data_IF_662320937161
#
_entry.id   IF_662320937161
#
_cell.length_a   1.000
_cell.length_b   1.000
_cell.length_c   1.000
_cell.angle_alpha   90.00
_cell.angle_beta   90.00
_cell.angle_gamma   90.00
#
_symmetry.space_group_name_H-M   'P 1'
#
loop_
_entity.id
_entity.type
_entity.pdbx_description
1 polymer ?
#
# COMPACT_ATOMS: atom_id res chain seq x y z
N UNK A 1 -5.14 -40.44 3.10
CA UNK A 1 -4.00 -39.94 3.57
C UNK A 1 -3.09 -38.58 3.45
N UNK A 2 -3.87 -37.38 3.42
CA UNK A 2 -2.89 -36.71 3.84
C UNK A 2 -2.75 -35.36 4.60
N UNK A 3 -3.48 -35.77 6.09
CA UNK A 3 -3.37 -35.10 6.98
C UNK A 3 -1.61 -35.67 7.68
N UNK A 4 -1.18 -36.19 7.41
CA UNK A 4 0.21 -36.64 8.23
C UNK A 4 1.21 -35.73 7.29
N UNK A 5 0.86 -35.18 6.04
CA UNK A 5 1.96 -34.72 5.48
C UNK A 5 1.95 -32.95 6.00
N UNK A 6 0.39 -32.62 5.98
CA UNK A 6 0.49 -31.22 6.87
C UNK A 6 1.21 -31.01 8.29
N UNK A 7 1.21 -31.72 9.06
CA UNK A 7 1.81 -31.74 10.80
C UNK A 7 2.96 -31.76 10.04
N UNK A 8 4.22 -32.43 9.15
CA UNK A 8 5.16 -32.59 9.02
C UNK A 8 5.89 -30.95 8.23
N UNK A 9 5.19 -30.60 7.85
CA UNK A 9 5.46 -28.88 7.14
C UNK A 9 5.61 -27.95 7.73
N UNK A 10 4.34 -27.89 8.95
CA UNK A 10 4.58 -26.93 9.88
C UNK A 10 4.71 -27.80 11.39
N UNK A 11 6.28 -27.97 11.67
CA UNK A 11 6.69 -28.28 12.88
C UNK A 11 5.89 -27.67 13.52
N UNK A 12 5.80 -27.90 14.97
CA UNK A 12 5.32 -27.37 16.20
C UNK A 12 6.22 -26.44 16.73
N UNK A 13 7.44 -26.17 16.29
CA UNK A 13 8.51 -25.11 16.18
C UNK A 13 8.32 -24.15 15.14
N UNK A 14 7.18 -23.45 14.51
CA UNK A 14 6.33 -22.33 14.43
C UNK A 14 5.74 -21.81 15.02
N UNK A 15 5.39 -22.17 16.30
CA UNK A 15 4.76 -22.04 17.32
C UNK A 15 5.67 -20.99 18.30
N UNK A 16 6.74 -21.35 18.16
CA UNK A 16 8.11 -20.65 18.98
C UNK A 16 9.38 -19.99 17.98
N UNK A 17 9.29 -20.07 17.05
CA UNK A 17 10.23 -19.17 16.07
C UNK A 17 9.97 -18.02 16.13
N UNK A 18 10.29 -17.62 16.74
CA UNK A 18 11.83 -15.94 16.26
C UNK A 18 10.94 -14.90 15.66
N UNK A 19 10.42 -14.67 15.77
CA UNK A 19 9.91 -13.86 14.52
C UNK A 19 9.56 -12.54 15.55
N UNK A 20 9.92 -11.44 15.74
CA UNK A 20 9.97 -10.46 17.00
C UNK A 20 8.38 -9.89 16.94
N UNK A 21 7.79 -9.31 15.97
CA UNK A 21 6.41 -9.04 16.23
C UNK A 21 5.60 -9.78 16.00
N UNK A 22 4.36 -9.31 17.01
CA UNK A 22 3.21 -10.56 17.65
C UNK A 22 2.39 -10.56 16.34
N UNK A 23 2.23 -9.94 15.24
CA UNK A 23 1.58 -9.18 14.28
C UNK A 23 1.76 -10.18 13.00
N UNK A 24 3.07 -10.37 13.23
CA UNK A 24 3.84 -11.11 11.81
C UNK A 24 3.56 -12.67 12.24
N UNK A 25 3.59 -13.35 13.30
CA UNK A 25 3.75 -14.66 13.33
C UNK A 25 1.96 -14.50 13.15
N UNK A 26 0.82 -13.77 13.89
CA UNK A 26 -0.68 -13.83 13.71
C UNK A 26 -0.74 -14.30 11.76
N UNK A 27 -0.23 -13.20 11.28
CA UNK A 27 -0.60 -12.89 10.09
C UNK A 27 -0.23 -14.43 9.17
N UNK A 28 0.93 -14.91 9.04
CA UNK A 28 1.02 -16.20 8.59
C UNK A 28 0.50 -17.56 9.25
N UNK A 29 0.17 -17.35 10.65
CA UNK A 29 -0.38 -18.13 10.79
C UNK A 29 -2.03 -18.63 9.94
N UNK A 30 -2.78 -17.40 10.14
CA UNK A 30 -4.10 -17.50 9.16
C UNK A 30 -3.32 -17.55 7.87
N UNK A 31 -2.51 -17.03 7.37
CA UNK A 31 -2.37 -17.01 5.77
C UNK A 31 -1.71 -18.92 5.36
N UNK A 32 -0.75 -19.58 6.61
CA UNK A 32 -0.24 -20.53 6.73
C UNK A 32 -2.10 -21.90 6.37
N UNK A 33 -3.37 -21.73 7.22
CA UNK A 33 -3.67 -21.95 7.37
C UNK A 33 -5.12 -21.82 5.78
N UNK A 34 -5.22 -20.71 5.53
CA UNK A 34 -5.97 -20.03 4.34
C UNK A 34 -5.13 -20.97 2.79
N UNK A 35 -3.84 -20.78 2.85
CA UNK A 35 -2.91 -21.58 2.05
C UNK A 35 -3.19 -23.29 1.64
N UNK A 36 -3.19 -23.81 2.99
CA UNK A 36 -3.29 -25.04 3.03
C UNK A 36 -4.85 -25.69 3.03
N UNK A 37 -5.57 -24.89 3.17
CA UNK A 37 -7.37 -24.68 2.96
C UNK A 37 -7.21 -25.19 1.63
N UNK A 38 -6.94 -23.94 0.65
CA UNK A 38 -6.66 -23.82 -0.94
C UNK A 38 -6.05 -25.17 -1.48
N UNK A 39 -5.05 -25.95 -1.35
CA UNK A 39 -4.70 -27.08 -1.61
C UNK A 39 -5.39 -28.05 -1.63
N UNK A 40 -5.56 -28.47 -0.27
CA UNK A 40 -6.79 -29.72 0.13
C UNK A 40 -8.17 -29.05 -0.86
N UNK A 41 -8.37 -27.90 -1.29
CA UNK A 41 -10.10 -27.67 -2.22
C UNK A 41 -9.51 -28.05 -3.10
N UNK A 42 -8.05 -28.34 -3.73
CA UNK A 42 -7.84 -28.06 -5.41
C UNK A 42 -8.04 -29.28 -5.89
N UNK A 43 -8.97 -29.82 -6.55
CA UNK A 43 -9.31 -31.20 -7.27
C UNK A 43 -8.07 -31.81 -8.28
N UNK A 44 -7.33 -31.19 -8.54
CA UNK A 44 -6.75 -31.80 -9.84
C UNK A 44 -5.38 -31.78 -9.09
N UNK A 45 -4.89 -33.05 -9.63
CA UNK A 45 -3.52 -33.03 -8.50
C UNK A 45 -2.26 -32.52 -9.09
N UNK A 46 -2.24 -32.45 -10.52
CA UNK A 46 -0.57 -31.65 -10.78
C UNK A 46 -0.94 -30.17 -10.71
N UNK A 47 -2.16 -29.01 -10.36
CA UNK A 47 -2.10 -27.89 -9.35
C UNK A 47 -2.21 -27.82 -8.04
N UNK A 48 -2.46 -28.86 -7.50
CA UNK A 48 -2.46 -29.28 -5.88
C UNK A 48 -0.76 -29.29 -5.65
N UNK A 49 -0.15 -30.67 -6.28
CA UNK A 49 1.31 -30.52 -6.23
C UNK A 49 2.23 -29.00 -6.77
N UNK A 50 1.49 -28.04 -7.77
CA UNK A 50 2.28 -26.97 -7.58
C UNK A 50 1.75 -25.94 -6.78
N UNK A 51 0.60 -26.00 -5.99
CA UNK A 51 0.15 -24.89 -4.80
C UNK A 51 0.68 -25.69 -3.48
N UNK A 52 1.33 -27.00 -3.41
CA UNK A 52 1.73 -27.31 -2.31
C UNK A 52 3.45 -26.71 -2.54
N UNK A 53 4.12 -26.80 -3.75
CA UNK A 53 5.65 -26.56 -3.79
C UNK A 53 5.53 -24.83 -3.55
N UNK A 54 4.80 -24.01 -3.99
CA UNK A 54 4.60 -22.69 -3.80
C UNK A 54 4.67 -22.56 -1.97
N UNK A 55 3.71 -22.95 -1.44
CA UNK A 55 3.65 -22.82 -0.08
C UNK A 55 4.95 -23.50 0.83
N UNK A 56 5.90 -24.64 0.28
CA UNK A 56 6.67 -25.03 0.97
C UNK A 56 7.85 -23.82 0.70
N UNK A 57 7.93 -23.23 -0.47
CA UNK A 57 8.70 -22.27 -0.86
C UNK A 57 8.60 -20.50 0.15
N UNK A 58 7.40 -20.86 0.51
CA UNK A 58 7.09 -19.67 1.44
C UNK A 58 7.63 -20.13 2.53
N UNK A 59 7.34 -21.24 3.13
CA UNK A 59 8.01 -21.74 4.73
C UNK A 59 9.25 -21.79 4.59
N UNK A 60 10.00 -22.31 3.50
CA UNK A 60 11.57 -21.64 3.60
C UNK A 60 12.26 -20.64 3.83
N UNK A 61 11.21 -19.82 2.98
CA UNK A 61 11.60 -18.07 3.22
C UNK A 61 11.57 -17.77 4.79
N UNK A 62 10.22 -18.31 5.24
CA UNK A 62 9.78 -17.68 6.27
C UNK A 62 11.28 -17.80 7.45
N UNK A 63 11.22 -20.08 7.18
CA UNK A 63 12.70 -19.97 7.94
C UNK A 63 14.13 -19.67 7.79
N UNK A 64 14.26 -18.93 7.03
CA UNK A 64 15.79 -18.29 6.22
C UNK A 64 15.47 -17.10 7.15
N UNK A 65 14.34 -16.13 7.31
CA UNK A 65 14.06 -14.59 7.66
C UNK A 65 14.17 -15.39 9.37
N UNK A 66 13.77 -16.43 10.14
CA UNK A 66 13.94 -16.53 11.52
C UNK A 66 15.11 -16.66 11.85
N UNK A 67 16.38 -17.29 10.48
CA UNK A 67 17.73 -17.45 11.14
C UNK A 67 18.30 -16.33 10.78
N UNK A 68 18.26 -15.35 10.58
CA UNK A 68 19.11 -14.05 10.73
C UNK A 68 19.12 -13.57 9.13
N UNK A 69 18.33 -14.33 7.86
CA UNK A 69 18.77 -13.71 7.11
C UNK A 69 18.28 -12.37 6.39
N UNK A 70 18.47 -11.61 6.33
CA UNK A 70 18.11 -9.81 6.25
C UNK A 70 17.27 -9.84 4.52
N UNK A 71 17.87 -10.63 3.82
CA UNK A 71 16.98 -10.93 2.58
C UNK A 71 15.77 -11.57 2.76
N UNK A 72 15.71 -12.26 3.29
CA UNK A 72 13.85 -13.06 3.53
C UNK A 72 13.57 -12.52 4.36
N UNK A 73 13.86 -11.73 5.26
CA UNK A 73 13.10 -10.72 6.25
C UNK A 73 12.44 -9.83 5.74
N UNK A 74 13.33 -9.02 4.76
CA UNK A 74 13.06 -7.67 4.12
C UNK A 74 12.45 -8.54 3.10
N UNK A 75 11.80 -9.40 2.63
CA UNK A 75 10.77 -10.27 1.10
C UNK A 75 9.82 -10.39 2.11
N UNK A 76 9.91 -10.74 3.58
CA UNK A 76 8.52 -11.56 4.11
C UNK A 76 7.66 -9.89 4.87
N UNK A 77 8.43 -8.98 5.31
CA UNK A 77 7.38 -7.53 5.98
C UNK A 77 6.69 -7.22 4.44
N UNK A 78 6.83 -7.03 3.31
CA UNK A 78 5.78 -6.05 2.64
C UNK A 78 4.75 -6.62 2.57
N UNK A 79 4.65 -8.28 2.50
CA UNK A 79 3.61 -9.07 2.09
C UNK A 79 3.23 -8.98 3.62
N UNK A 80 3.37 -9.19 4.88
CA UNK A 80 2.41 -8.96 6.18
C UNK A 80 2.19 -7.64 6.22
N UNK A 81 2.88 -6.44 6.04
CA UNK A 81 1.88 -5.44 5.90
C UNK A 81 1.36 -4.92 4.95
N UNK A 82 1.02 -5.52 3.98
CA UNK A 82 0.29 -5.45 2.82
C UNK A 82 0.89 -4.64 1.97
N UNK A 83 2.34 -4.55 2.08
CA UNK A 83 2.90 -3.53 1.24
C UNK A 83 2.58 -4.01 -0.80
N UNK A 84 3.07 -5.39 -0.69
CA UNK A 84 2.50 -6.21 -1.82
C UNK A 84 1.20 -7.00 -2.01
N UNK A 85 1.23 -7.70 -3.00
CA UNK A 85 0.04 -8.81 -3.17
C UNK A 85 -1.14 -8.17 -2.68
N UNK A 86 -2.41 -9.44 -2.59
CA UNK A 86 -3.36 -9.23 -2.30
C UNK A 86 -4.09 -8.33 -1.45
N UNK A 87 -3.12 -8.02 -0.38
CA UNK A 87 -3.90 -7.78 0.91
C UNK A 87 -3.01 -6.16 0.94
N UNK A 88 -2.10 -5.87 -0.04
CA UNK A 88 -1.91 -4.57 -0.66
C UNK A 88 -3.14 -3.57 -1.55
N UNK A 89 -3.77 -4.69 -2.05
CA UNK A 89 -5.03 -4.31 -3.00
C UNK A 89 -5.95 -4.01 -1.86
N UNK A 90 -6.57 -4.86 -0.92
CA UNK A 90 -7.59 -5.05 -0.17
C UNK A 90 -7.27 -3.71 0.69
N UNK A 91 -6.27 -3.05 1.21
CA UNK A 91 -5.93 -1.96 1.86
C UNK A 91 -6.41 -0.82 1.02
N UNK A 92 -5.73 -0.87 0.03
CA UNK A 92 -5.98 0.36 -0.69
C UNK A 92 -7.09 0.35 -1.67
N UNK A 93 -7.54 -0.58 -1.68
CA UNK A 93 -9.11 -0.37 -2.38
C UNK A 93 -9.69 0.84 -1.74
N UNK A 94 -10.25 0.84 -0.93
CA UNK A 94 -11.35 2.18 -0.01
C UNK A 94 -10.78 3.47 -0.51
N UNK A 95 -9.28 3.30 -0.60
CA UNK A 95 -8.57 4.82 -1.17
C UNK A 95 -8.42 4.82 -2.83
N UNK A 96 -8.99 3.33 -3.57
CA UNK A 96 -8.58 3.54 -4.95
C UNK A 96 -10.27 4.61 -5.70
N UNK A 97 -10.93 3.62 -4.79
CA UNK A 97 -12.76 4.09 -5.70
C UNK A 97 -13.18 5.57 -4.72
N UNK A 98 -13.83 6.40 -4.98
CA UNK A 98 -14.75 7.47 -4.92
C UNK A 98 -15.80 7.24 -5.44
N UNK A 99 -16.96 6.94 -4.29
CA UNK A 99 -17.97 6.66 -4.62
C UNK A 99 -18.70 7.93 -5.16
N UNK A 100 -18.31 9.04 -4.61
CA UNK A 100 -19.24 10.45 -5.05
C UNK A 100 -18.72 10.98 -6.31
N UNK A 101 -17.48 10.37 -7.24
CA UNK A 101 -17.01 10.73 -8.27
C UNK A 101 -17.35 10.00 -9.48
N UNK A 102 -18.07 10.54 -10.47
CA UNK A 102 -18.46 9.96 -12.07
C UNK A 102 -17.76 11.08 -12.46
N UNK A 103 -16.07 10.64 -13.16
CA UNK A 103 -15.74 11.13 -13.83
C UNK A 103 -15.94 11.14 -15.44
N UNK A 104 -15.77 12.27 -16.66
CA UNK A 104 -16.32 11.94 -17.42
C UNK A 104 -15.31 11.28 -18.23
N UNK A 105 -16.16 10.35 -19.65
CA UNK A 105 -15.46 9.45 -20.34
C UNK A 105 -14.50 10.48 -21.34
N UNK A 106 -13.12 10.19 -21.21
CA UNK A 106 -12.22 11.00 -22.42
C UNK A 106 -12.86 10.55 -23.72
N UNK A 107 -13.50 9.29 -24.33
CA UNK A 107 -14.04 9.21 -25.29
C UNK A 107 -15.25 9.01 -25.35
N UNK A 108 -16.01 9.21 -26.30
CA UNK A 108 -17.60 9.72 -26.13
C UNK A 108 -18.25 8.35 -25.96
N UNK A 109 -19.38 8.05 -25.54
CA UNK A 109 -19.73 6.41 -25.75
C UNK A 109 -18.89 5.44 -24.96
N UNK A 110 -17.69 5.42 -24.27
CA UNK A 110 -16.88 4.56 -23.82
C UNK A 110 -16.76 4.57 -22.37
N UNK A 111 -17.16 3.88 -21.91
CA UNK A 111 -17.38 4.74 -19.92
C UNK A 111 -15.85 4.09 -19.59
N UNK A 112 -15.40 3.34 -20.00
CA UNK A 112 -13.92 2.80 -19.22
C UNK A 112 -13.04 3.45 -19.91
N UNK A 113 -13.35 4.82 -20.79
CA UNK A 113 -12.38 5.75 -20.85
C UNK A 113 -12.37 6.91 -20.03
N UNK A 114 -12.75 6.91 -18.84
CA UNK A 114 -13.31 7.33 -17.94
C UNK A 114 -11.74 7.56 -16.77
N UNK A 115 -11.28 8.60 -16.56
CA UNK A 115 -10.26 8.68 -15.98
C UNK A 115 -10.32 8.21 -14.40
N UNK A 116 -9.20 7.37 -14.43
CA UNK A 116 -9.73 7.18 -12.28
C UNK A 116 -9.58 8.07 -11.53
N UNK A 117 -10.54 7.69 -10.76
CA UNK A 117 -11.01 8.93 -9.85
C UNK A 117 -10.03 9.11 -8.49
N UNK A 118 -9.17 9.99 -7.81
CA UNK A 118 -8.66 10.30 -6.92
C UNK A 118 -9.74 10.38 -5.87
N UNK A 119 -9.20 9.98 -4.85
CA UNK A 119 -10.12 10.27 -3.48
C UNK A 119 -9.77 11.00 -2.58
N UNK A 120 -10.66 12.04 -1.78
CA UNK A 120 -10.26 12.77 -1.41
C UNK A 120 -8.95 12.65 -0.06
N UNK A 121 -9.16 11.15 0.18
CA UNK A 121 -7.58 10.70 1.30
C UNK A 121 -6.80 9.97 0.10
N UNK A 122 -6.81 9.66 -0.95
CA UNK A 122 -5.58 9.87 -1.90
C UNK A 122 -5.00 11.16 -2.23
N UNK A 123 -6.08 11.69 -2.59
CA UNK A 123 -5.12 13.08 -3.15
C UNK A 123 -4.14 13.76 -1.77
N UNK A 124 -4.50 13.56 -0.30
CA UNK A 124 -3.89 14.05 0.58
C UNK A 124 -3.02 13.32 0.73
N UNK A 125 -2.76 12.01 0.77
CA UNK A 125 -1.42 11.34 0.91
C UNK A 125 -0.49 11.67 -0.17
N UNK A 126 -1.49 11.98 -1.21
CA UNK A 126 0.03 12.48 -2.57
C UNK A 126 0.21 13.66 -2.76
N UNK A 127 -0.33 14.62 -2.19
CA UNK A 127 0.09 16.26 -1.91
C UNK A 127 0.61 16.06 -1.01
N UNK A 128 0.92 15.52 0.25
CA UNK A 128 1.54 15.99 1.90
C UNK A 128 2.87 15.75 1.31
N UNK A 129 3.95 15.95 2.13
CA UNK A 129 5.25 16.13 1.78
C UNK A 129 6.07 14.54 2.73
N UNK A 130 5.48 14.83 3.76
CA UNK A 130 5.97 13.94 4.75
C UNK A 130 6.33 12.17 4.23
N UNK A 131 5.31 11.73 2.91
CA UNK A 131 6.16 10.06 2.40
C UNK A 131 7.27 10.62 1.03
N UNK A 132 6.90 11.65 0.58
CA UNK A 132 7.43 11.76 -0.72
C UNK A 132 8.36 12.92 -0.92
N UNK A 133 9.71 12.53 -1.87
CA UNK A 133 10.52 13.38 -2.09
C UNK A 133 10.19 14.37 -3.10
N UNK A 134 9.45 14.42 -3.75
CA UNK A 134 8.48 14.96 -5.28
C UNK A 134 6.75 14.99 -4.78
N UNK A 135 6.18 15.32 -3.69
CA UNK A 135 4.59 15.48 -3.66
C UNK A 135 3.62 16.03 -5.03
N UNK A 136 3.02 15.53 -5.42
CA UNK A 136 2.01 16.39 -6.75
C UNK A 136 1.34 17.27 -6.14
N UNK A 137 1.74 18.52 -7.22
CA UNK A 137 0.83 19.25 -7.14
C UNK A 137 -0.76 19.02 -7.18
N UNK A 138 -1.31 19.91 -6.68
CA UNK A 138 -3.70 19.67 -6.98
C UNK A 138 -3.46 19.62 -8.68
N UNK A 139 -2.53 20.66 -9.68
CA UNK A 139 -2.51 20.29 -10.77
C UNK A 139 -2.21 19.05 -10.90
N UNK A 140 -0.88 18.35 -10.81
CA UNK A 140 -0.24 17.40 -11.35
C UNK A 140 -1.70 15.80 -11.04
N UNK A 141 -2.92 16.34 -10.17
CA UNK A 141 -4.13 15.43 -10.13
C UNK A 141 -4.94 15.50 -11.14
N UNK A 142 -5.21 16.57 -11.66
CA UNK A 142 -5.54 16.56 -12.44
C UNK A 142 -5.08 16.46 -14.08
N UNK A 143 -4.09 17.14 -14.67
CA UNK A 143 -3.05 16.41 -15.56
C UNK A 143 -1.99 16.11 -15.00
N UNK A 144 -1.62 14.63 -15.21
CA UNK A 144 -0.23 14.30 -14.77
C UNK A 144 0.65 14.99 -15.57
N UNK A 145 2.07 14.91 -15.19
CA UNK A 145 3.44 15.70 -15.60
C UNK A 145 3.34 14.94 -16.93
N UNK A 146 3.24 13.29 -16.83
CA UNK A 146 3.80 12.38 -18.10
C UNK A 146 2.67 12.81 -19.55
N UNK A 147 1.76 13.70 -19.05
CA UNK A 147 0.67 14.39 -20.41
C UNK A 147 1.62 15.15 -21.12
N UNK A 148 1.30 14.93 -22.45
CA UNK A 148 2.16 15.39 -23.66
C UNK A 148 1.14 17.12 -23.53
N UNK A 149 2.36 18.17 -23.75
CA UNK A 149 1.33 19.29 -23.92
C UNK A 149 0.68 18.82 -25.49
N UNK A 150 0.84 18.36 -26.11
CA UNK A 150 -0.35 18.06 -27.26
C UNK A 150 -1.61 17.78 -27.11
N UNK A 151 -1.85 17.19 -25.91
CA UNK A 151 -2.88 16.55 -25.35
C UNK A 151 -3.89 17.73 -25.40
N UNK A 152 -3.37 19.03 -24.90
CA UNK A 152 -4.18 20.22 -25.23
C UNK A 152 -4.47 20.91 -26.85
N UNK A 153 -5.53 20.70 -27.18
CA UNK A 153 -5.65 20.91 -28.74
C UNK A 153 -4.96 22.08 -29.25
N UNK A 154 -5.82 23.26 -28.36
CA UNK A 154 -5.16 24.48 -28.14
C UNK A 154 -3.42 25.07 -28.23
N UNK A 155 -2.70 23.92 -27.55
CA UNK A 155 -0.63 24.10 -27.52
C UNK A 155 -0.62 24.31 -28.93
N UNK A 156 0.27 24.94 -28.71
CA UNK A 156 1.47 25.25 -30.05
C UNK A 156 2.02 23.88 -30.50
N UNK A 157 2.53 22.94 -29.54
CA UNK A 157 2.50 21.91 -29.85
C UNK A 157 1.22 20.74 -30.59
N UNK A 158 0.59 20.70 -30.24
CA UNK A 158 -0.72 20.30 -30.78
C UNK A 158 -0.86 20.73 -32.73
N UNK A 159 -0.70 22.22 -32.56
CA UNK A 159 -0.79 22.66 -33.73
C UNK A 159 0.17 22.50 -34.71
N UNK A 160 1.55 22.15 -34.08
CA UNK A 160 2.50 21.62 -34.90
C UNK A 160 3.06 20.33 -35.22
N UNK A 161 2.71 19.22 -34.03
CA UNK A 161 2.67 18.26 -34.33
C UNK A 161 1.26 17.14 -34.72
N UNK A 162 0.12 17.67 -34.24
CA UNK A 162 -1.02 17.51 -34.33
C UNK A 162 -1.45 16.77 -33.23
N UNK A 163 -2.98 16.71 -32.78
CA UNK A 163 -2.92 16.24 -31.12
C UNK A 163 -3.41 14.89 -30.80
N UNK A 164 -3.30 14.96 -29.36
CA UNK A 164 -2.81 13.45 -29.00
C UNK A 164 -4.61 12.50 -29.19
N UNK A 165 -4.00 11.16 -29.37
CA UNK A 165 -5.14 10.12 -29.59
C UNK A 165 -5.96 9.96 -28.38
N UNK A 166 -6.91 10.21 -28.53
CA UNK A 166 -7.58 10.22 -27.20
C UNK A 166 -7.31 8.52 -26.34
N UNK A 167 -7.35 7.75 -27.07
CA UNK A 167 -6.61 6.58 -26.56
C UNK A 167 -5.31 6.45 -25.95
N UNK A 168 -4.53 7.12 -26.51
CA UNK A 168 -3.27 7.25 -25.69
C UNK A 168 -3.64 8.45 -24.47
N UNK A 169 -4.23 9.43 -24.68
CA UNK A 169 -4.26 10.01 -23.74
C UNK A 169 -4.81 9.26 -22.50
N UNK A 170 -6.04 8.82 -22.64
CA UNK A 170 -7.00 7.49 -21.53
C UNK A 170 -5.54 6.83 -20.43
N UNK A 171 -4.19 5.85 -21.98
CA UNK A 171 -3.85 5.02 -21.29
C UNK A 171 -2.75 5.87 -20.51
N UNK A 172 -2.17 7.70 -20.95
CA UNK A 172 -1.69 7.77 -19.95
C UNK A 172 -1.86 8.02 -18.98
N UNK A 173 -2.85 8.35 -18.70
CA UNK A 173 -3.41 9.05 -17.33
C UNK A 173 -3.98 7.76 -16.18
N UNK A 174 -4.26 6.64 -17.02
CA UNK A 174 -4.35 5.57 -15.80
C UNK A 174 -3.02 4.88 -15.46
N UNK A 175 -2.15 4.87 -16.77
CA UNK A 175 -0.88 4.87 -16.36
C UNK A 175 -0.41 5.86 -14.40
N UNK A 176 -0.36 6.73 -15.06
CA UNK A 176 0.00 7.94 -13.97
C UNK A 176 -0.70 7.58 -12.69
N UNK A 177 -2.22 7.45 -12.60
CA UNK A 177 -2.76 7.03 -11.65
C UNK A 177 -2.14 5.83 -10.72
N UNK A 178 -1.59 4.56 -11.57
CA UNK A 178 -1.77 3.76 -11.21
C UNK A 178 -0.10 3.65 -10.29
N UNK A 179 0.50 4.85 -10.97
CA UNK A 179 2.13 5.19 -10.48
C UNK A 179 1.72 5.92 -9.42
N UNK A 180 0.72 6.99 -9.20
CA UNK A 180 0.10 7.23 -8.32
C UNK A 180 0.28 6.05 -6.52
N UNK A 181 -0.79 5.62 -6.88
CA UNK A 181 -0.87 5.00 -6.19
C UNK A 181 0.04 3.85 -5.73
N UNK A 182 1.20 3.50 -6.82
CA UNK A 182 2.13 2.70 -6.13
C UNK A 182 2.88 3.18 -5.14
N UNK A 183 3.10 5.02 -5.05
CA UNK A 183 3.60 5.71 -4.06
C UNK A 183 3.23 5.77 -2.52
N UNK A 184 1.45 5.21 -2.65
CA UNK A 184 1.24 4.93 -1.27
C UNK A 184 1.87 3.58 -0.49
N UNK A 185 2.25 3.62 0.61
CA UNK A 185 2.94 2.43 1.32
C UNK A 185 1.95 2.28 2.44
N UNK A 186 1.28 1.06 2.51
CA UNK A 186 0.29 1.10 3.69
C UNK A 186 1.47 -0.09 4.83
N UNK A 187 1.15 0.18 5.97
CA UNK A 187 -0.24 0.46 6.34
C UNK A 187 -0.59 1.73 6.62
N UNK A 188 -1.60 1.86 6.65
CA UNK A 188 -2.37 3.82 6.52
C UNK A 188 -3.09 3.68 8.32
N UNK A 189 -2.31 4.69 8.88
CA UNK A 189 -3.32 5.61 10.16
C UNK A 189 -3.89 6.50 9.87
N UNK A 190 -4.99 7.23 10.30
CA UNK A 190 -5.39 8.21 10.58
C UNK A 190 -5.37 8.82 11.34
N UNK A 191 -4.77 10.15 11.88
CA UNK A 191 -4.92 10.71 13.40
C UNK A 191 -5.74 11.94 12.93
N UNK A 192 -6.74 11.78 13.95
CA UNK A 192 -7.42 13.19 14.13
C UNK A 192 -7.12 13.97 14.97
N UNK A 193 -6.70 15.16 14.49
CA UNK A 193 -6.87 16.27 15.32
C UNK A 193 -7.85 16.87 16.02
N UNK A 194 -8.33 17.46 17.24
CA UNK A 194 -9.83 17.44 17.88
C UNK A 194 -9.33 18.77 17.64
N UNK A 195 -8.77 19.67 17.93
CA UNK A 195 -8.57 21.26 18.06
C UNK A 195 -6.66 21.43 17.40
N UNK A 196 -6.61 22.62 16.80
CA UNK A 196 -5.45 23.16 16.46
C UNK A 196 -4.27 23.07 17.84
N UNK A 197 -4.50 23.05 18.49
CA UNK A 197 -3.40 23.00 19.84
C UNK A 197 -3.93 21.29 20.63
N UNK A 198 -4.49 20.77 19.95
CA UNK A 198 -4.22 19.37 21.11
C UNK A 198 -3.41 18.43 19.62
N UNK A 199 -2.55 17.59 20.46
CA UNK A 199 -2.03 16.51 19.86
C UNK A 199 -2.85 15.31 18.95
N UNK A 200 -2.76 15.25 17.61
CA UNK A 200 -3.54 13.91 17.20
C UNK A 200 -3.35 12.53 17.88
N UNK A 201 -4.70 12.44 18.10
CA UNK A 201 -5.45 11.63 18.30
C UNK A 201 -5.58 10.61 17.55
N UNK A 202 -5.09 9.18 17.17
CA UNK A 202 -5.53 7.87 16.30
C UNK A 202 -6.89 7.46 17.27
N UNK A 203 -8.35 7.97 16.55
CA UNK A 203 -9.55 7.14 17.13
C UNK A 203 -8.52 5.26 17.00
N UNK A 204 -9.64 4.71 18.09
CA UNK A 204 -9.43 3.29 18.90
C UNK A 204 -10.60 2.51 17.59
N UNK A 205 -10.89 1.66 17.19
CA UNK A 205 -11.98 0.74 16.28
C UNK A 205 -13.22 0.89 16.89
N UNK A 206 -13.84 1.19 18.19
CA UNK A 206 -14.90 1.93 18.58
C UNK A 206 -15.19 2.78 18.32
N UNK A 207 -14.33 4.39 18.23
CA UNK A 207 -14.48 5.72 17.58
C UNK A 207 -14.52 5.44 16.36
N UNK A 208 -13.52 5.26 15.46
CA UNK A 208 -13.87 4.87 13.89
C UNK A 208 -15.18 4.32 13.64
N UNK A 209 -16.03 3.42 14.09
CA UNK A 209 -17.19 2.72 13.79
C UNK A 209 -18.67 3.87 14.32
N UNK A 210 -17.92 4.98 14.81
CA UNK A 210 -19.07 6.12 14.92
C UNK A 210 -18.68 7.10 13.59
N UNK A 211 -18.02 6.86 13.03
CA UNK A 211 -17.61 7.63 11.74
C UNK A 211 -18.93 7.03 10.75
N UNK A 212 -20.10 8.09 10.23
CA UNK A 212 -20.53 7.37 9.79
C UNK A 212 -19.97 7.86 7.78
N UNK A 213 -20.13 6.79 7.05
CA UNK A 213 -19.62 7.00 5.94
C UNK A 213 -20.33 8.03 4.81
N UNK A 214 -21.35 8.55 5.34
CA UNK A 214 -21.65 9.74 4.82
C UNK A 214 -21.84 10.70 5.45
N UNK A 215 -20.54 10.91 6.44
CA UNK A 215 -20.20 12.34 7.04
C UNK A 215 -19.20 12.97 6.00
N UNK A 216 -19.58 13.47 5.00
CA UNK A 216 -18.12 14.38 4.07
C UNK A 216 -16.91 14.87 4.70
N UNK A 217 -17.17 15.28 6.15
CA UNK A 217 -16.35 15.86 7.29
C UNK A 217 -15.37 14.93 7.80
N UNK A 218 -15.56 13.21 7.10
CA UNK A 218 -14.82 12.70 7.83
C UNK A 218 -14.10 11.62 7.14
N UNK A 219 -12.81 11.48 6.74
CA UNK A 219 -12.27 10.93 5.63
C UNK A 219 -12.38 9.32 5.74
N UNK A 220 -13.12 8.24 5.31
CA UNK A 220 -13.26 6.42 4.84
C UNK A 220 -12.64 6.14 6.26
N UNK A 221 -13.21 4.76 7.26
CA UNK A 221 -11.78 4.26 7.82
C UNK A 221 -11.16 3.32 6.84
N UNK A 222 -9.94 3.13 6.66
CA UNK A 222 -8.94 2.62 6.63
C UNK A 222 -9.25 0.77 6.97
N UNK A 223 -8.54 -0.29 5.72
CA UNK A 223 -8.60 -1.58 7.01
C UNK A 223 -7.48 -1.37 7.40
N UNK A 224 -7.33 -2.43 8.46
CA UNK A 224 -6.11 -2.47 9.59
C UNK A 224 -5.96 -1.02 10.37
N UNK A 225 -6.43 0.15 10.52
CA UNK A 225 -6.83 0.86 11.13
C UNK A 225 -7.26 0.49 13.02
N UNK A 226 -6.14 0.84 13.68
CA UNK A 226 -6.63 1.30 15.04
C UNK A 226 -6.05 -0.46 15.71
N UNK A 227 -5.80 -0.79 14.88
CA UNK A 227 -4.84 -2.78 14.83
C UNK A 227 -3.46 -2.17 15.75
N UNK A 228 -2.61 -0.98 15.98
CA UNK A 228 -1.61 -0.68 16.60
C UNK A 228 -0.46 -1.37 15.53
N UNK A 229 -0.58 -1.47 14.14
CA UNK A 229 0.49 -1.44 13.59
C UNK A 229 1.45 -0.74 13.20
N UNK A 230 1.23 0.40 12.94
CA UNK A 230 2.50 1.26 13.06
C UNK A 230 3.12 1.59 14.21
N UNK A 231 2.46 1.48 15.47
CA UNK A 231 3.56 0.87 17.02
C UNK A 231 4.28 -0.28 16.78
N UNK A 232 3.88 -1.05 15.96
CA UNK A 232 4.61 -2.78 15.97
C UNK A 232 5.80 -2.04 14.90
N UNK A 233 5.38 -1.29 13.91
CA UNK A 233 6.20 -1.47 12.71
C UNK A 233 7.37 0.19 13.59
N UNK A 234 7.18 0.85 14.65
CA UNK A 234 8.15 1.52 15.00
C UNK A 234 8.83 0.66 15.93
N UNK A 235 8.25 0.00 16.48
CA UNK A 235 8.64 -0.60 17.92
C UNK A 235 10.16 -1.92 16.77
N UNK A 236 9.83 -2.28 15.40
CA UNK A 236 10.63 -3.19 14.87
C UNK A 236 11.68 -2.51 14.39
N UNK A 237 11.71 -1.12 13.76
CA UNK A 237 12.48 -0.23 13.40
C UNK A 237 13.37 0.74 14.39
N UNK A 238 12.92 0.19 15.89
CA UNK A 238 13.52 0.68 16.93
C UNK A 238 13.87 2.00 17.46
N UNK A 239 12.60 2.96 17.08
CA UNK A 239 12.23 4.37 17.11
C UNK A 239 11.14 5.20 16.36
N UNK A 240 10.74 6.46 16.88
CA UNK A 240 9.72 6.96 16.22
C UNK A 240 10.30 6.93 14.58
N UNK A 241 9.20 6.66 13.68
CA UNK A 241 9.27 6.58 12.35
C UNK A 241 10.23 8.09 11.65
N UNK A 242 9.04 9.27 12.48
CA UNK A 242 9.57 10.32 11.98
C UNK A 242 11.22 10.95 12.97
N UNK A 243 11.89 9.99 12.79
CA UNK A 243 13.65 10.27 13.89
C UNK A 243 14.33 11.10 12.46
N UNK A 244 14.52 12.31 13.04
CA UNK A 244 15.03 13.31 11.61
C UNK A 244 15.96 12.42 10.39
N UNK A 245 15.79 12.56 9.09
CA UNK A 245 16.38 12.04 8.39
C UNK A 245 17.86 11.89 8.57
N UNK A 246 18.99 10.78 8.54
CA UNK A 246 20.12 11.05 8.45
C UNK A 246 20.56 12.33 7.75
N UNK A 247 21.31 13.36 8.89
CA UNK A 247 22.03 14.72 8.16
C UNK A 247 22.95 14.29 6.71
N UNK A 248 22.29 15.11 6.11
CA UNK A 248 23.14 14.94 4.66
C UNK A 248 24.58 15.36 4.51
N UNK A 249 25.55 14.78 4.00
CA UNK A 249 27.06 15.07 4.07
C UNK A 249 26.98 16.19 3.84
N UNK A 250 26.64 17.41 3.37
CA UNK A 250 26.67 18.87 3.31
C UNK A 250 26.18 19.19 4.86
N UNK A 251 25.13 18.61 5.51
CA UNK A 251 24.73 19.30 6.62
C UNK A 251 25.66 18.68 7.92
N UNK A 252 26.07 17.18 8.06
CA UNK A 252 27.45 17.09 8.60
C UNK A 252 28.52 17.74 8.72
N UNK A 253 29.15 18.54 7.11
CA UNK A 253 30.01 19.10 7.63
C UNK A 253 29.79 20.66 7.87
N UNK A 254 28.56 20.93 7.82
CA UNK A 254 28.58 22.33 8.26
C UNK A 254 28.11 22.11 9.65
N UNK A 255 27.44 20.67 10.35
CA UNK A 255 27.69 21.04 11.70
C UNK A 255 28.96 20.88 12.38
N UNK A 256 29.91 20.74 11.47
CA UNK A 256 31.27 19.94 11.86
C UNK A 256 31.93 21.33 12.24
N UNK A 257 31.17 22.52 11.56
CA UNK A 257 31.98 23.81 11.69
C UNK A 257 31.69 24.72 12.16
N UNK A 258 29.81 24.42 13.36
CA UNK A 258 29.77 25.37 14.28
C UNK A 258 30.51 25.10 15.77
N UNK A 259 31.20 26.00 16.13
CA UNK A 259 32.11 25.58 17.46
C UNK A 259 31.33 25.63 18.70
#
# INVERSE_FOLDING_TARGET
MLYPLVTVLYPSKLQHCLLPARYLRQFFAVRARTDLDAVVATPEPALRARKLADVARRVRRLQHATEGDDKAFNCVLPITYGRTGKLRWELLFPVRTDPTASPTPIIRGVPSSAPAPYSPELRTLLTTPLPHTKPLTPADLKSPRTLLRTADPTSDEAILRGPLSKRREVNIRHRAHDAALRRVAPPLELAVRPAPDEPPVIPGPSALAAFRADDATYPRPLAMQGLGLMRDIEELVGGTIHATPPLTKRERRAAKVSP
#
